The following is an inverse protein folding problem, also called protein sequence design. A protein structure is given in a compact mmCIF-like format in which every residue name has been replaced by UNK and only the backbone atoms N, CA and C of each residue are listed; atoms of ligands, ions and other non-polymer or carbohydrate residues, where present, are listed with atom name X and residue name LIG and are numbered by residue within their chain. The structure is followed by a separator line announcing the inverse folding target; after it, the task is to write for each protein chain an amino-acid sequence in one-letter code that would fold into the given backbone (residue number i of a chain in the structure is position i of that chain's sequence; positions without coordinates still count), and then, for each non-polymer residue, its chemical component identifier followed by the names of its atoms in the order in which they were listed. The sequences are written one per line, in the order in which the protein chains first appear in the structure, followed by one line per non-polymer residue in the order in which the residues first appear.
data_IF_774807991494
#
_entry.id   IF_774807991494
#
_cell.length_a   1.000
_cell.length_b   1.000
_cell.length_c   1.000
_cell.angle_alpha   90.00
_cell.angle_beta   90.00
_cell.angle_gamma   90.00
#
_symmetry.space_group_name_H-M   'P 1'
#
loop_
_entity.id
_entity.type
_entity.pdbx_description
1 polymer ?
#
# COMPACT_ATOMS: atom_id res chain seq x y z
N UNK A 1 12.00 -8.44 -12.64
CA UNK A 1 11.42 -7.86 -11.43
C UNK A 1 10.80 -6.49 -11.80
N UNK A 2 10.25 -5.89 -10.71
CA UNK A 2 9.78 -4.24 -10.68
C UNK A 2 10.87 -3.42 -10.15
N UNK A 3 10.68 -2.03 -10.75
CA UNK A 3 11.54 -1.14 -9.97
C UNK A 3 10.11 -0.07 -9.62
N UNK A 4 10.59 0.47 -7.75
CA UNK A 4 9.59 1.00 -7.32
C UNK A 4 10.47 2.15 -6.65
N UNK A 5 10.07 3.12 -7.09
CA UNK A 5 11.22 4.49 -6.64
C UNK A 5 11.12 4.66 -4.93
N UNK A 6 12.30 4.58 -3.97
CA UNK A 6 12.02 4.97 -2.71
C UNK A 6 11.57 6.15 -2.30
N UNK A 7 11.28 7.41 -3.02
CA UNK A 7 10.72 8.22 -2.69
C UNK A 7 10.12 8.55 -4.04
N UNK A 8 8.94 9.39 -3.60
CA UNK A 8 7.99 9.74 -4.79
C UNK A 8 8.96 11.49 -5.28
N UNK A 9 9.59 11.32 -6.42
CA UNK A 9 10.57 12.41 -6.64
C UNK A 9 9.18 13.18 -7.44
N UNK A 10 8.64 14.61 -7.54
CA UNK A 10 8.15 15.05 -8.24
C UNK A 10 9.02 15.66 -9.13
N UNK A 11 8.67 14.89 -10.40
CA UNK A 11 9.45 15.25 -11.88
C UNK A 11 8.10 15.67 -12.86
N UNK A 12 8.86 16.31 -13.61
CA UNK A 12 7.75 17.26 -15.35
C UNK A 12 8.08 16.74 -16.52
N UNK A 13 7.03 16.17 -17.14
CA UNK A 13 7.26 16.01 -18.18
C UNK A 13 6.23 17.28 -18.79
N UNK A 14 7.16 17.75 -19.44
CA UNK A 14 6.74 19.62 -20.11
C UNK A 14 5.82 19.81 -18.56
N UNK A 15 4.21 20.43 -18.70
CA UNK A 15 4.15 21.51 -17.52
C UNK A 15 3.35 20.31 -16.91
N UNK A 16 3.20 19.16 -16.88
CA UNK A 16 2.56 17.67 -16.22
C UNK A 16 3.69 17.27 -14.76
N UNK A 17 3.36 17.39 -13.74
CA UNK A 17 3.59 16.80 -12.50
C UNK A 17 3.53 15.25 -12.77
N UNK A 18 4.35 14.65 -12.65
CA UNK A 18 4.37 12.98 -13.04
C UNK A 18 4.98 12.27 -11.95
N UNK A 19 4.55 11.49 -11.84
CA UNK A 19 5.41 9.66 -10.59
C UNK A 19 6.19 9.15 -11.17
N UNK A 20 6.47 9.02 -10.69
CA UNK A 20 7.81 7.64 -11.05
C UNK A 20 6.66 5.97 -11.42
N UNK A 21 6.53 5.93 -12.28
CA UNK A 21 5.54 4.82 -12.11
C UNK A 21 6.27 3.08 -12.39
N UNK A 22 5.78 2.01 -11.21
CA UNK A 22 6.26 0.98 -11.24
C UNK A 22 6.18 0.47 -12.82
N UNK A 23 7.09 0.07 -12.53
CA UNK A 23 7.71 -0.95 -14.18
C UNK A 23 8.42 -1.77 -14.15
N UNK A 24 7.84 -3.22 -15.13
CA UNK A 24 8.79 -4.15 -15.06
C UNK A 24 9.69 -3.69 -15.46
N UNK A 25 11.31 -4.98 -15.08
CA UNK A 25 12.37 -4.05 -15.52
C UNK A 25 13.61 -5.62 -15.42
N UNK A 26 13.55 -5.74 -16.68
CA UNK A 26 15.10 -6.73 -17.09
C UNK A 26 16.33 -6.74 -16.44
N UNK A 27 17.41 -7.60 -16.92
CA UNK A 27 18.46 -7.24 -16.61
C UNK A 27 19.31 -6.25 -17.53
N UNK A 28 19.09 -6.22 -18.72
CA UNK A 28 19.51 -5.28 -19.75
C UNK A 28 19.14 -3.56 -19.67
N UNK A 29 17.94 -3.79 -18.53
CA UNK A 29 17.50 -2.24 -18.31
C UNK A 29 18.33 -1.51 -17.14
N UNK A 30 18.90 -2.93 -16.10
CA UNK A 30 20.04 -2.37 -15.45
C UNK A 30 21.68 -1.85 -15.96
N UNK A 31 21.95 -0.90 -16.35
CA UNK A 31 22.60 -0.02 -17.12
C UNK A 31 24.06 0.86 -15.83
N UNK A 32 24.94 1.63 -16.28
CA UNK A 32 25.70 2.04 -15.37
C UNK A 32 25.03 3.56 -14.71
N UNK A 33 24.24 3.91 -15.56
CA UNK A 33 23.01 4.74 -14.98
C UNK A 33 22.38 4.89 -13.75
N UNK A 34 22.22 3.10 -13.14
CA UNK A 34 22.04 3.15 -11.82
C UNK A 34 22.74 3.60 -11.18
N UNK A 35 23.95 3.98 -10.93
CA UNK A 35 25.00 4.10 -9.75
C UNK A 35 24.92 5.40 -9.65
N UNK A 36 23.95 6.51 -10.02
CA UNK A 36 24.02 7.53 -9.11
C UNK A 36 23.36 7.88 -8.35
N UNK A 37 22.31 6.81 -7.62
CA UNK A 37 21.54 6.87 -6.50
C UNK A 37 21.18 5.60 -6.09
N UNK A 38 20.77 5.44 -5.15
CA UNK A 38 19.57 4.11 -4.30
C UNK A 38 18.27 4.29 -5.37
N UNK A 39 18.22 2.80 -5.83
CA UNK A 39 17.23 2.12 -6.65
C UNK A 39 16.53 1.21 -5.18
N UNK A 40 14.84 0.77 -5.35
CA UNK A 40 14.05 -0.20 -4.86
C UNK A 40 13.96 -1.13 -5.82
N UNK A 41 14.84 -2.29 -6.51
CA UNK A 41 14.17 -3.40 -7.43
C UNK A 41 13.76 -4.64 -6.46
N UNK A 42 12.40 -4.46 -6.74
CA UNK A 42 11.64 -5.85 -6.08
C UNK A 42 11.15 -7.14 -6.45
N UNK A 43 11.06 -8.07 -6.36
CA UNK A 43 10.35 -9.59 -6.83
C UNK A 43 8.90 -8.99 -7.54
N UNK A 44 8.26 -9.45 -8.68
CA UNK A 44 7.40 -9.26 -9.07
C UNK A 44 6.46 -10.08 -8.74
N UNK A 45 5.64 -10.00 -7.57
CA UNK A 45 4.61 -11.04 -7.19
C UNK A 45 3.63 -11.00 -8.15
N UNK A 46 3.60 -12.27 -8.74
CA UNK A 46 2.29 -12.59 -9.08
C UNK A 46 0.86 -12.90 -8.91
N UNK A 47 0.28 -11.36 -8.67
CA UNK A 47 -0.76 -10.98 -7.56
C UNK A 47 -1.89 -11.38 -8.19
N UNK A 48 -2.97 -12.11 -7.57
CA UNK A 48 -4.40 -11.67 -7.78
C UNK A 48 -5.14 -10.89 -7.15
N UNK A 49 -4.80 -9.75 -6.30
CA UNK A 49 -5.31 -9.22 -6.15
C UNK A 49 -4.27 -8.01 -4.96
N UNK A 50 -4.63 -6.87 -4.35
CA UNK A 50 -3.86 -6.20 -3.10
C UNK A 50 -4.92 -5.90 -2.35
N UNK A 51 -4.53 -5.93 -1.00
CA UNK A 51 -4.98 -5.38 0.31
C UNK A 51 -4.55 -4.42 0.52
N UNK A 52 -5.12 -3.34 0.44
CA UNK A 52 -5.23 -1.84 1.44
C UNK A 52 -5.80 -2.36 2.77
N UNK A 53 -4.83 -2.20 3.89
CA UNK A 53 -4.61 -2.45 5.26
C UNK A 53 -4.51 -1.54 5.99
N UNK A 54 -5.75 -0.42 6.39
CA UNK A 54 -5.54 0.95 7.32
C UNK A 54 -6.12 0.41 8.88
N UNK A 55 -4.79 1.22 9.83
CA UNK A 55 -4.45 0.46 11.11
C UNK A 55 -4.78 1.79 12.02
N UNK A 56 -6.03 2.15 12.83
CA UNK A 56 -5.85 3.17 13.74
C UNK A 56 -5.79 2.85 15.18
N UNK A 57 -4.88 3.62 15.83
CA UNK A 57 -5.04 2.75 17.17
C UNK A 57 -5.13 1.28 17.58
N UNK A 58 -6.03 0.32 18.09
CA UNK A 58 -6.27 -0.67 18.20
C UNK A 58 -7.16 -1.01 16.92
N UNK A 59 -7.21 -1.00 16.11
CA UNK A 59 -8.41 -0.83 15.08
C UNK A 59 -7.68 -1.19 13.55
N UNK A 60 -7.81 -2.20 13.29
CA UNK A 60 -7.74 -3.08 11.87
C UNK A 60 -8.61 -3.19 10.64
N UNK A 61 -8.31 -2.51 9.57
CA UNK A 61 -9.29 -2.54 8.55
C UNK A 61 -8.67 -2.77 7.25
N UNK A 62 -8.29 -4.13 6.47
CA UNK A 62 -9.00 -4.15 5.61
C UNK A 62 -9.46 -4.56 4.52
N UNK A 63 -8.84 -3.82 3.04
CA UNK A 63 -9.96 -3.98 2.02
C UNK A 63 -9.25 -4.26 1.29
N UNK A 64 -9.56 -5.88 0.43
CA UNK A 64 -9.19 -5.97 -1.00
C UNK A 64 -9.31 -5.26 -1.74
N UNK A 65 -8.56 -5.11 -2.97
CA UNK A 65 -8.51 -4.57 -4.06
C UNK A 65 -8.26 -5.13 -5.35
N UNK A 66 -9.36 -5.47 -6.09
CA UNK A 66 -9.54 -6.50 -7.28
C UNK A 66 -9.48 -5.50 -9.13
N UNK A 67 -8.65 -5.81 -9.48
CA UNK A 67 -8.08 -4.98 -11.01
C UNK A 67 -6.80 -6.33 -11.63
N UNK A 68 -6.94 -5.41 -12.70
CA UNK A 68 -5.83 -6.33 -13.36
C UNK A 68 -4.47 -5.89 -14.15
N UNK A 69 -4.19 -4.57 -13.36
CA UNK A 69 -3.21 -3.40 -13.04
C UNK A 69 -2.30 -3.88 -11.66
N UNK A 70 -1.09 -3.75 -12.41
CA UNK A 70 0.43 -4.14 -11.47
C UNK A 70 0.25 -3.31 -10.37
N UNK A 71 0.10 -2.10 -10.79
CA UNK A 71 -0.07 -0.67 -9.48
C UNK A 71 -1.80 -0.05 -9.66
N UNK A 72 -2.53 -0.50 -8.57
CA UNK A 72 -3.62 -0.03 -8.83
C UNK A 72 -4.02 1.31 -8.88
N UNK A 73 -2.86 1.83 -8.19
CA UNK A 73 -3.25 3.36 -8.13
C UNK A 73 -3.02 4.22 -9.73
N UNK A 74 -2.86 3.27 -10.54
CA UNK A 74 -3.03 3.63 -11.98
C UNK A 74 -4.34 4.28 -12.64
N UNK A 75 -5.09 3.70 -12.27
CA UNK A 75 -6.55 3.73 -12.23
C UNK A 75 -7.59 3.43 -11.74
N UNK A 76 -8.34 4.15 -11.00
CA UNK A 76 -9.12 4.04 -10.04
C UNK A 76 -10.37 3.71 -10.13
N UNK A 77 -11.06 3.53 -11.96
CA UNK A 77 -12.36 3.28 -12.42
C UNK A 77 -12.28 2.03 -12.76
N UNK A 78 -10.92 1.20 -12.60
CA UNK A 78 -11.17 -0.39 -12.50
C UNK A 78 -10.84 -1.16 -11.29
N UNK A 79 -11.25 -0.34 -10.70
CA UNK A 79 -10.88 -1.33 -8.33
C UNK A 79 -12.59 -1.64 -8.51
N UNK A 80 -12.36 -2.48 -7.62
CA UNK A 80 -14.08 -3.15 -6.71
C UNK A 80 -12.55 -3.35 -5.60
N UNK A 81 -13.44 -2.83 -4.20
CA UNK A 81 -13.18 -2.89 -3.39
C UNK A 81 -14.24 -4.04 -1.97
N UNK A 82 -13.20 -4.51 -1.40
CA UNK A 82 -14.36 -5.84 -0.19
C UNK A 82 -13.47 -5.88 0.79
N UNK A 83 -14.39 -5.52 1.93
CA UNK A 83 -14.29 -5.70 3.46
C UNK A 83 -12.95 -7.49 3.46
N UNK A 84 -12.35 -7.47 3.71
CA UNK A 84 -11.76 -8.56 4.26
C UNK A 84 -11.60 -8.67 5.61
N UNK A 85 -11.23 -9.92 6.56
CA UNK A 85 -10.34 -10.18 7.75
C UNK A 85 -9.11 -10.04 7.51
N UNK A 86 -8.02 -9.74 8.21
CA UNK A 86 -6.65 -9.93 8.47
C UNK A 86 -6.59 -11.09 8.53
N UNK A 87 -5.67 -12.35 8.08
CA UNK A 87 -4.77 -13.77 8.86
C UNK A 87 -4.72 -13.30 10.37
N UNK A 88 -4.70 -13.91 10.81
CA UNK A 88 -4.26 -13.48 12.74
C UNK A 88 -3.14 -13.28 12.61
N UNK A 89 -2.32 -13.87 12.07
CA UNK A 89 -0.99 -14.03 12.16
C UNK A 89 -0.61 -12.75 11.89
N UNK A 90 -1.02 -12.10 10.65
CA UNK A 90 -1.21 -10.72 9.78
C UNK A 90 -1.23 -9.58 10.93
N UNK A 91 -2.50 -9.99 11.38
CA UNK A 91 -3.28 -8.90 12.35
C UNK A 91 -2.54 -8.44 13.32
N UNK A 92 -1.72 -9.46 14.32
CA UNK A 92 -0.68 -9.40 15.15
C UNK A 92 1.04 -8.64 14.34
N UNK A 93 0.73 -9.20 13.77
CA UNK A 93 2.67 -8.69 13.03
C UNK A 93 2.25 -7.09 12.52
N UNK A 94 1.29 -6.70 12.31
CA UNK A 94 0.65 -5.48 11.84
C UNK A 94 0.69 -4.49 13.61
N UNK A 95 0.21 -4.94 14.38
CA UNK A 95 -0.06 -4.55 15.59
C UNK A 95 1.97 -4.36 16.11
N UNK A 96 1.91 -5.29 16.28
CA UNK A 96 3.98 -5.34 16.62
C UNK A 96 4.79 -4.52 15.90
N UNK A 97 4.11 -4.20 14.62
CA UNK A 97 4.95 -2.88 13.49
C UNK A 97 4.53 -1.98 13.98
N UNK A 98 3.77 -1.25 14.46
CA UNK A 98 3.16 -0.17 14.87
C UNK A 98 3.44 0.34 16.12
N UNK A 99 4.05 -0.99 17.16
CA UNK A 99 4.10 -0.76 18.53
C UNK A 99 5.53 -0.56 18.27
N UNK A 100 6.43 -1.00 17.40
CA UNK A 100 7.99 -1.22 17.52
C UNK A 100 8.40 0.76 16.57
N UNK A 101 7.44 0.72 15.81
CA UNK A 101 7.87 2.16 14.97
C UNK A 101 7.28 3.14 16.12
N UNK A 102 6.31 2.94 16.87
CA UNK A 102 5.65 4.20 17.94
C UNK A 102 4.48 4.70 17.08
N UNK A 103 3.85 3.78 16.10
CA UNK A 103 2.61 4.57 15.33
C UNK A 103 1.60 4.38 15.64
N UNK A 104 0.75 4.91 15.93
CA UNK A 104 -0.74 5.18 16.18
C UNK A 104 -1.92 5.28 14.79
N UNK A 105 -1.33 5.49 13.68
CA UNK A 105 -1.82 5.60 12.10
C UNK A 105 -1.09 5.03 11.21
N UNK A 106 -1.65 3.25 10.46
CA UNK A 106 -0.37 3.19 9.70
C UNK A 106 -1.17 2.75 8.02
N UNK A 107 -1.03 2.84 6.83
CA UNK A 107 -1.71 2.59 5.49
C UNK A 107 -0.58 1.35 5.35
N UNK A 108 -1.02 0.19 4.92
CA UNK A 108 -0.68 -0.53 4.74
C UNK A 108 -0.41 -1.12 3.27
N UNK A 109 0.37 -1.91 2.37
CA UNK A 109 -0.36 -2.37 1.07
C UNK A 109 0.64 -3.64 1.08
N UNK A 110 -0.62 -4.44 0.79
CA UNK A 110 0.10 -6.15 0.53
C UNK A 110 -0.34 -6.71 -1.00
N UNK A 111 0.18 -7.31 -1.67
CA UNK A 111 0.06 -8.02 -2.59
C UNK A 111 -0.72 -9.71 -2.68
N UNK A 112 -1.48 -10.18 -3.14
CA UNK A 112 -1.81 -11.51 -2.29
C UNK A 112 -1.69 -12.66 -3.69
N UNK A 113 -1.15 -13.49 -3.78
CA UNK A 113 -0.72 -14.41 -4.67
C UNK A 113 -2.15 -15.22 -5.09
N UNK A 114 -1.65 -16.63 -6.20
CA UNK A 114 -2.89 -17.32 -6.48
C UNK A 114 -2.44 -18.20 -5.20
N UNK A 115 -2.05 -18.31 -4.32
CA UNK A 115 -1.94 -19.41 -3.13
C UNK A 115 -3.14 -18.56 -2.32
N UNK A 116 -3.40 -17.63 -2.04
CA UNK A 116 -3.65 -17.13 -0.98
C UNK A 116 -2.80 -16.00 -0.16
N UNK A 117 -1.60 -16.06 -0.45
CA UNK A 117 -0.82 -15.77 0.84
C UNK A 117 -0.08 -13.72 0.80
N UNK A 118 -0.28 -13.07 1.34
CA UNK A 118 -0.36 -11.78 1.40
C UNK A 118 1.54 -11.65 1.66
N UNK A 119 1.58 -10.67 0.72
CA UNK A 119 2.86 -10.23 0.95
C UNK A 119 3.18 -8.88 1.11
N UNK A 120 3.91 -8.51 1.82
CA UNK A 120 4.20 -6.90 2.45
C UNK A 120 5.09 -6.23 1.50
N UNK A 121 4.29 -5.08 1.33
CA UNK A 121 4.85 -4.42 0.53
C UNK A 121 5.73 -2.63 1.04
N UNK A 122 4.97 -2.20 1.63
CA UNK A 122 5.38 -0.96 2.67
C UNK A 122 3.91 -0.69 3.35
N UNK A 123 4.65 0.02 4.64
CA UNK A 123 3.80 0.77 5.42
C UNK A 123 3.92 2.62 5.26
N UNK A 124 2.42 3.31 5.08
CA UNK A 124 2.91 4.67 5.24
C UNK A 124 2.30 5.52 6.32
N UNK A 125 2.85 5.58 7.07
CA UNK A 125 2.24 6.54 8.32
C UNK A 125 1.57 7.83 7.91
N UNK A 126 1.28 8.60 6.66
CA UNK A 126 0.73 8.99 6.47
C UNK A 126 0.02 8.99 4.89
N UNK A 127 -0.38 7.74 4.60
CA UNK A 127 -0.81 7.36 3.68
C UNK A 127 -2.47 7.62 3.36
N UNK A 128 -3.18 8.10 2.28
CA UNK A 128 -4.52 8.32 1.97
C UNK A 128 -5.23 6.73 2.27
N UNK A 129 -6.33 7.02 3.14
CA UNK A 129 -7.56 5.58 3.59
C UNK A 129 -8.86 6.02 3.49
N UNK A 130 -9.37 7.32 3.49
CA UNK A 130 -10.71 7.68 3.55
C UNK A 130 -11.66 7.29 1.99
N UNK A 131 -10.34 7.00 1.03
CA UNK A 131 -11.34 6.88 -0.28
C UNK A 131 -12.09 5.60 -0.47
N UNK A 132 -11.41 4.81 0.92
CA UNK A 132 -12.54 3.72 0.84
C UNK A 132 -13.12 3.73 1.28
N UNK A 133 -13.73 4.16 2.78
CA UNK A 133 -14.44 4.69 3.52
C UNK A 133 -15.96 4.64 3.28
N UNK A 134 -16.30 5.34 2.08
CA UNK A 134 -17.47 5.74 1.12
C UNK A 134 -17.64 4.27 0.23
N UNK A 135 -16.52 3.61 -0.46
CA UNK A 135 -16.77 2.55 -0.76
C UNK A 135 -17.23 1.08 -0.87
N UNK A 136 -16.64 1.24 0.97
CA UNK A 136 -16.76 -0.13 1.69
C UNK A 136 -17.48 0.00 3.12
N UNK A 137 -18.12 1.34 3.59
CA UNK A 137 -18.82 1.55 5.09
C UNK A 137 -17.57 1.29 6.27
N UNK A 138 -16.65 1.11 5.86
CA UNK A 138 -15.98 0.72 7.19
C UNK A 138 -15.68 2.49 8.13
N UNK A 139 -15.86 2.45 9.23
CA UNK A 139 -15.87 3.29 10.14
C UNK A 139 -14.53 3.66 10.32
N UNK A 140 -13.73 4.46 9.32
CA UNK A 140 -12.16 4.42 9.47
C UNK A 140 -11.91 5.84 10.02
N UNK A 141 -13.15 7.03 9.84
CA UNK A 141 -13.44 8.75 10.31
C UNK A 141 -13.52 8.69 11.45
N UNK A 142 -15.02 7.43 12.26
CA UNK A 142 -15.05 7.50 13.43
C UNK A 142 -13.97 7.01 14.06
N UNK A 143 -12.90 5.91 13.60
CA UNK A 143 -12.00 4.92 14.50
C UNK A 143 -10.96 6.13 14.95
N UNK A 144 -10.37 7.40 14.08
CA UNK A 144 -9.70 8.25 13.74
C UNK A 144 -10.24 9.24 15.01
N UNK A 145 -11.23 9.49 14.81
CA UNK A 145 -11.88 10.57 15.79
C UNK A 145 -11.81 10.29 17.67
N UNK A 146 -12.21 9.29 17.57
CA UNK A 146 -12.38 8.20 18.92
C UNK A 146 -10.41 8.33 19.02
N UNK A 147 -10.15 8.05 18.42
CA UNK A 147 -8.14 7.89 18.90
C UNK A 147 -7.91 9.52 19.33
N UNK A 148 -8.11 10.83 18.25
CA UNK A 148 -7.79 12.05 18.96
C UNK A 148 -8.29 12.23 19.81
N UNK A 149 -9.68 11.80 20.35
CA UNK A 149 -10.17 12.18 21.49
C UNK A 149 -9.68 11.48 22.57
N UNK A 150 -9.12 10.17 22.51
CA UNK A 150 -8.20 9.33 23.67
C UNK A 150 -10.26 8.78 24.25
N UNK A 151 -10.70 8.74 23.14
CA UNK A 151 -12.31 7.84 23.92
C UNK A 151 -11.72 6.43 24.07
N UNK A 152 -11.65 5.63 24.93
CA UNK A 152 -11.33 3.65 24.65
C UNK A 152 -11.86 3.06 23.78
#
# INVERSE_FOLDING_TARGET
MIYKPLHNPVYRIGDVSSVVKIAEVAAENIDDSVAGTAHLFQKLVPKTADIRVTVIGTRTFCVRIDSDLLDWRTDYSRLSYTPVPAPPETELALHEYMDHFGLLFGAFDFAVDADGRWWFLECNPSGQWYWLEPETGLPMCAALANLLERKP
#
